data_IF_707688225526
#
_entry.id   IF_707688225526
#
_cell.length_a   1.000
_cell.length_b   1.000
_cell.length_c   1.000
_cell.angle_alpha   90.00
_cell.angle_beta   90.00
_cell.angle_gamma   90.00
#
_symmetry.space_group_name_H-M   'P 1'
#
loop_
_entity.id
_entity.type
_entity.pdbx_description
1 polymer ?
#
# COMPACT_ATOMS: atom_id res chain seq x y z
N UNK A 1 29.89 25.14 25.71
CA UNK A 1 30.90 24.90 24.00
C UNK A 1 31.60 23.54 24.08
N UNK A 2 31.78 23.01 23.18
CA UNK A 2 32.42 21.55 22.35
C UNK A 2 32.93 20.58 23.31
N UNK A 3 31.92 19.74 23.22
CA UNK A 3 31.65 18.23 23.85
C UNK A 3 31.07 17.47 22.88
N UNK A 4 30.30 17.54 22.24
CA UNK A 4 28.87 16.45 21.37
C UNK A 4 29.22 16.47 20.26
N UNK A 5 30.25 17.43 19.55
CA UNK A 5 30.27 17.31 18.05
C UNK A 5 31.14 15.92 17.43
N UNK A 6 32.23 15.27 18.75
CA UNK A 6 33.26 14.74 17.76
C UNK A 6 32.40 13.24 16.75
N UNK A 7 31.30 12.47 17.54
CA UNK A 7 30.47 11.71 16.87
C UNK A 7 29.38 11.54 16.03
N UNK A 8 29.65 12.46 15.12
CA UNK A 8 28.50 13.00 14.19
C UNK A 8 29.04 12.72 13.20
N UNK A 9 30.78 11.88 12.75
CA UNK A 9 30.88 11.98 11.29
C UNK A 9 31.69 10.68 11.15
N UNK A 10 31.21 9.77 10.92
CA UNK A 10 31.93 8.88 10.57
C UNK A 10 30.68 7.63 9.76
N UNK A 11 29.62 7.68 9.47
CA UNK A 11 28.60 7.01 8.49
C UNK A 11 28.26 7.45 7.71
N UNK A 12 28.47 8.59 7.05
CA UNK A 12 27.40 9.17 5.70
C UNK A 12 28.35 9.19 4.47
N UNK A 13 28.06 7.87 3.52
CA UNK A 13 29.09 7.92 2.86
C UNK A 13 29.20 6.45 1.80
N UNK A 14 27.83 5.92 1.93
CA UNK A 14 27.24 4.76 0.45
C UNK A 14 26.36 5.36 0.10
N UNK A 15 26.54 5.22 -1.70
CA UNK A 15 25.42 5.41 -2.04
C UNK A 15 24.15 4.25 -2.61
N UNK A 16 23.26 4.05 -1.97
CA UNK A 16 22.61 3.11 -2.02
C UNK A 16 20.93 3.33 -2.78
N UNK A 17 22.38 3.74 -4.25
CA UNK A 17 21.38 4.11 -5.57
C UNK A 17 21.23 2.71 -5.95
N UNK A 18 20.32 1.74 -5.61
CA UNK A 18 20.12 0.68 -5.94
C UNK A 18 19.83 0.95 -7.60
N UNK A 19 20.73 1.04 -8.86
CA UNK A 19 20.05 1.26 -9.81
C UNK A 19 19.83 -0.34 -10.60
N UNK A 20 18.03 -0.06 -10.13
CA UNK A 20 17.18 -0.96 -10.82
C UNK A 20 17.19 -1.26 -12.19
N UNK A 21 18.56 -1.80 -12.90
CA UNK A 21 18.62 -2.15 -14.07
C UNK A 21 17.31 -2.42 -14.69
N UNK A 22 16.92 -1.91 -16.07
CA UNK A 22 15.46 -2.33 -16.70
C UNK A 22 16.39 -3.67 -17.46
N UNK A 23 15.45 -4.46 -16.77
CA UNK A 23 15.53 -5.96 -17.24
C UNK A 23 15.28 -5.72 -18.54
N UNK A 24 15.78 -6.16 -19.23
CA UNK A 24 15.90 -6.70 -21.06
C UNK A 24 14.27 -6.91 -21.16
N UNK A 25 13.30 -6.14 -21.75
CA UNK A 25 12.07 -7.15 -22.16
C UNK A 25 12.75 -7.39 -23.54
N UNK A 26 12.83 -9.26 -23.30
CA UNK A 26 13.15 -10.11 -24.19
C UNK A 26 12.23 -9.83 -25.64
N UNK A 27 12.35 -9.59 -26.58
CA UNK A 27 11.85 -10.06 -27.98
C UNK A 27 10.83 -11.37 -27.85
N UNK A 28 9.69 -11.11 -28.14
CA UNK A 28 8.43 -12.15 -28.27
C UNK A 28 9.21 -12.13 -28.86
N UNK A 29 9.76 -13.43 -29.29
CA UNK A 29 9.67 -14.04 -30.26
C UNK A 29 8.84 -15.11 -30.64
N UNK A 30 8.47 -14.80 -32.05
CA UNK A 30 7.63 -15.73 -32.62
C UNK A 30 8.19 -17.03 -33.18
N UNK A 31 8.43 -17.87 -32.09
CA UNK A 31 9.02 -19.10 -31.86
C UNK A 31 8.18 -20.57 -31.91
N UNK A 32 8.20 -20.84 -32.71
CA UNK A 32 7.55 -22.19 -32.87
C UNK A 32 8.30 -23.13 -31.95
N UNK A 33 6.84 -23.65 -30.83
CA UNK A 33 7.03 -25.23 -30.05
C UNK A 33 8.20 -25.53 -28.91
N UNK A 34 7.51 -24.81 -27.88
CA UNK A 34 8.49 -26.12 -26.85
C UNK A 34 7.57 -26.91 -26.19
N UNK A 35 7.57 -28.14 -26.55
CA UNK A 35 7.21 -29.66 -25.91
C UNK A 35 7.38 -29.55 -24.36
N UNK A 36 6.81 -29.17 -23.55
CA UNK A 36 6.84 -29.60 -21.52
C UNK A 36 5.65 -31.18 -21.96
N UNK A 37 6.23 -31.95 -21.63
CA UNK A 37 5.65 -33.30 -21.48
C UNK A 37 4.18 -32.74 -20.44
N UNK A 38 2.80 -32.71 -20.60
CA UNK A 38 1.74 -32.73 -20.11
C UNK A 38 1.79 -34.36 -19.44
N UNK A 39 1.81 -34.74 -18.31
CA UNK A 39 1.00 -35.87 -17.16
C UNK A 39 -0.49 -35.87 -17.25
N UNK A 40 -1.12 -36.20 -17.88
CA UNK A 40 -2.62 -36.42 -18.54
C UNK A 40 -3.76 -35.76 -17.77
N UNK A 41 -3.76 -34.48 -18.28
CA UNK A 41 -4.91 -33.78 -17.82
C UNK A 41 -6.34 -34.87 -19.22
N UNK A 42 -7.45 -34.75 -18.46
CA UNK A 42 -8.25 -35.50 -18.36
C UNK A 42 -8.41 -35.22 -19.85
N UNK A 43 -9.16 -36.42 -20.96
CA UNK A 43 -9.66 -36.35 -22.23
C UNK A 43 -10.68 -35.24 -22.78
N UNK A 44 -10.81 -34.43 -22.26
CA UNK A 44 -11.67 -33.32 -22.59
C UNK A 44 -11.08 -32.02 -23.39
N UNK A 45 -11.74 -31.92 -24.46
CA UNK A 45 -11.18 -30.94 -25.19
C UNK A 45 -10.60 -29.42 -24.32
N UNK A 46 -9.69 -28.79 -24.13
CA UNK A 46 -9.15 -27.85 -23.86
C UNK A 46 -10.91 -26.43 -23.88
N UNK A 47 -11.18 -26.15 -22.70
CA UNK A 47 -12.53 -25.40 -22.33
C UNK A 47 -12.50 -24.00 -23.26
N UNK A 48 -12.56 -23.57 -24.11
CA UNK A 48 -12.93 -22.34 -24.91
C UNK A 48 -14.15 -21.94 -23.96
N UNK A 49 -14.02 -20.84 -23.28
CA UNK A 49 -14.85 -19.70 -22.57
C UNK A 49 -15.46 -18.40 -23.91
N UNK A 50 -15.45 -19.06 -24.73
CA UNK A 50 -16.02 -18.39 -26.32
C UNK A 50 -17.11 -19.13 -27.41
N UNK A 51 -17.34 -20.62 -27.14
CA UNK A 51 -18.00 -21.42 -27.71
C UNK A 51 -19.42 -21.72 -26.51
N UNK A 52 -20.33 -21.99 -27.55
CA UNK A 52 -21.97 -22.10 -26.91
C UNK A 52 -22.81 -21.20 -26.61
N UNK A 53 -24.29 -21.69 -26.48
CA UNK A 53 -24.99 -20.96 -26.56
C UNK A 53 -25.31 -19.50 -25.86
N UNK A 54 -24.31 -19.37 -24.66
CA UNK A 54 -24.43 -18.74 -23.77
C UNK A 54 -23.36 -18.30 -23.44
N UNK A 55 -21.78 -17.69 -24.50
CA UNK A 55 -20.81 -17.91 -24.06
C UNK A 55 -20.25 -17.02 -22.94
N UNK A 56 -19.90 -16.87 -21.76
CA UNK A 56 -19.01 -15.45 -20.83
C UNK A 56 -18.48 -14.72 -21.36
N UNK A 57 -17.57 -15.38 -22.79
CA UNK A 57 -16.58 -14.16 -23.17
C UNK A 57 -17.47 -13.95 -24.49
N UNK A 58 -17.49 -12.32 -25.03
CA UNK A 58 -17.99 -12.70 -26.37
C UNK A 58 -16.63 -11.21 -27.13
N UNK A 59 -16.76 -11.31 -28.29
CA UNK A 59 -16.01 -10.59 -28.45
C UNK A 59 -16.82 -8.91 -29.17
N UNK A 60 -15.76 -7.93 -28.90
CA UNK A 60 -16.25 -6.52 -29.02
C UNK A 60 -16.63 -6.13 -30.24
N UNK A 61 -16.91 -4.92 -30.96
CA UNK A 61 -16.69 -4.05 -32.46
C UNK A 61 -15.39 -3.88 -32.68
N UNK A 62 -14.18 -4.40 -32.46
CA UNK A 62 -12.88 -4.77 -32.62
C UNK A 62 -12.27 -6.10 -32.75
N UNK A 63 -12.85 -6.86 -32.38
CA UNK A 63 -12.55 -8.75 -32.33
C UNK A 63 -11.60 -8.54 -31.49
N UNK A 64 -11.79 -7.60 -30.10
CA UNK A 64 -11.27 -7.72 -28.74
C UNK A 64 -11.94 -8.81 -27.81
N UNK A 65 -11.51 -9.57 -27.15
CA UNK A 65 -12.29 -10.60 -26.32
C UNK A 65 -12.90 -9.42 -24.71
N UNK A 66 -14.06 -9.29 -24.60
CA UNK A 66 -14.82 -8.84 -24.20
C UNK A 66 -15.81 -9.66 -22.80
N UNK A 67 -16.18 -9.12 -21.29
CA UNK A 67 -16.58 -9.57 -21.43
C UNK A 67 -18.32 -8.51 -21.47
N UNK A 68 -19.20 -8.47 -21.45
CA UNK A 68 -20.59 -7.82 -21.43
C UNK A 68 -21.20 -8.26 -20.09
N UNK A 69 -20.27 -7.10 -19.25
CA UNK A 69 -20.61 -6.60 -18.01
C UNK A 69 -20.97 -5.20 -17.83
N UNK A 70 -22.34 -4.91 -17.39
CA UNK A 70 -23.03 -3.30 -17.35
C UNK A 70 -22.38 -2.46 -16.29
N UNK A 71 -22.20 -3.41 -15.11
CA UNK A 71 -21.37 -2.41 -13.89
C UNK A 71 -19.98 -3.01 -13.89
N UNK A 72 -19.10 -1.72 -13.88
CA UNK A 72 -17.66 -1.89 -13.73
C UNK A 72 -17.45 -1.51 -12.64
N UNK A 73 -17.76 -1.76 -11.21
CA UNK A 73 -17.12 -1.05 -9.85
C UNK A 73 -15.20 -0.59 -10.52
N UNK A 74 -14.31 -1.18 -11.06
CA UNK A 74 -13.42 -0.71 -11.17
C UNK A 74 -13.33 0.78 -11.83
N UNK A 75 -14.09 1.36 -12.71
CA UNK A 75 -14.24 2.59 -13.04
C UNK A 75 -14.17 3.95 -11.91
N UNK A 76 -15.08 3.84 -11.03
CA UNK A 76 -14.10 4.46 -9.91
C UNK A 76 -13.09 4.53 -9.07
N UNK A 77 -12.10 3.48 -9.43
CA UNK A 77 -10.56 3.12 -8.56
C UNK A 77 -9.90 3.87 -10.07
N UNK A 78 -10.28 3.71 -10.99
CA UNK A 78 -9.05 4.47 -11.86
C UNK A 78 -8.37 5.29 -11.85
N UNK A 79 -8.42 6.71 -11.54
CA UNK A 79 -7.42 7.69 -10.54
C UNK A 79 -7.65 7.80 -9.76
N UNK A 80 -6.70 8.79 -8.97
CA UNK A 80 -6.79 9.30 -7.67
C UNK A 80 -7.45 10.16 -7.49
N UNK A 81 -7.85 11.29 -8.20
CA UNK A 81 -9.30 12.21 -8.90
C UNK A 81 -10.70 11.25 -8.23
N UNK A 82 -10.67 10.28 -8.98
CA UNK A 82 -11.86 9.94 -9.17
C UNK A 82 -11.97 9.35 -7.36
N UNK A 83 -11.28 8.36 -7.42
CA UNK A 83 -11.57 7.63 -5.77
C UNK A 83 -11.62 8.94 -4.73
N UNK A 84 -11.04 9.81 -5.05
CA UNK A 84 -11.07 11.35 -4.05
C UNK A 84 -12.93 11.90 -4.19
N UNK A 85 -13.23 12.16 -5.37
CA UNK A 85 -14.47 12.17 -5.08
C UNK A 85 -15.83 11.07 -4.74
N UNK A 86 -15.71 9.66 -5.36
CA UNK A 86 -16.78 8.98 -4.70
C UNK A 86 -15.87 8.59 -3.48
N UNK A 87 -15.39 8.95 -2.32
CA UNK A 87 -14.62 8.85 -0.92
C UNK A 87 -16.00 9.04 0.24
N UNK A 88 -16.02 8.06 0.76
CA UNK A 88 -17.35 8.35 2.12
C UNK A 88 -16.90 8.61 3.08
N UNK A 89 -15.88 7.91 3.02
CA UNK A 89 -15.23 8.49 4.83
C UNK A 89 -13.73 9.41 4.49
N UNK A 90 -13.41 9.92 5.83
CA UNK A 90 -12.39 10.81 6.42
C UNK A 90 -12.16 11.05 7.49
N UNK A 91 -11.11 11.28 7.81
CA UNK A 91 -10.16 11.51 9.05
C UNK A 91 -9.42 13.00 9.15
N UNK A 92 -10.02 13.58 9.91
CA UNK A 92 -9.01 15.02 10.53
C UNK A 92 -9.13 15.02 11.51
N UNK A 93 -7.61 15.76 11.99
CA UNK A 93 -7.41 16.44 13.00
C UNK A 93 -8.19 15.85 14.82
N UNK A 94 -9.49 16.72 14.05
CA UNK A 94 -10.18 17.59 15.07
C UNK A 94 -11.25 16.04 15.67
N UNK A 95 -11.29 14.62 14.53
CA UNK A 95 -11.53 13.32 15.26
C UNK A 95 -11.11 12.61 16.53
N UNK A 96 -10.06 12.80 16.39
CA UNK A 96 -8.90 12.26 17.58
C UNK A 96 -8.95 13.20 19.17
N UNK A 97 -9.05 11.79 20.01
CA UNK A 97 -8.92 12.28 21.34
C UNK A 97 -7.83 12.33 21.69
N UNK A 98 -6.76 12.75 22.48
CA UNK A 98 -6.15 12.28 22.99
C UNK A 98 -5.84 12.18 24.85
N UNK A 99 -5.58 10.83 25.29
CA UNK A 99 -6.03 10.69 26.50
C UNK A 99 -4.23 11.03 26.98
N UNK A 100 -4.68 11.98 28.27
CA UNK A 100 -3.32 11.94 28.71
C UNK A 100 -3.25 11.40 30.20
N UNK A 101 -2.28 10.58 30.54
CA UNK A 101 -1.80 10.72 31.85
C UNK A 101 -1.40 11.37 32.99
N UNK A 102 -2.19 11.49 34.13
CA UNK A 102 -2.08 12.48 34.66
C UNK A 102 -1.64 12.09 36.25
N UNK A 103 -0.25 12.49 37.13
CA UNK A 103 -0.32 11.77 38.65
C UNK A 103 0.37 13.27 39.05
N UNK A 104 0.49 13.21 40.53
CA UNK A 104 0.93 13.75 41.65
C UNK A 104 2.28 14.11 41.85
N UNK A 105 3.11 13.70 40.85
CA UNK A 105 4.97 13.84 40.64
C UNK A 105 5.05 14.82 40.26
N UNK A 106 6.21 15.76 40.41
CA UNK A 106 6.68 16.16 39.52
C UNK A 106 7.61 16.19 38.53
N UNK A 107 8.16 14.74 38.34
CA UNK A 107 8.62 14.09 37.42
C UNK A 107 7.67 13.79 36.52
N UNK A 108 7.97 13.37 35.05
CA UNK A 108 7.70 12.53 34.21
C UNK A 108 8.03 10.99 34.08
N UNK A 109 6.92 10.25 34.43
CA UNK A 109 7.05 8.65 34.20
C UNK A 109 6.61 8.05 33.56
N UNK A 110 7.81 7.29 32.81
CA UNK A 110 7.31 6.39 31.21
C UNK A 110 6.21 5.12 31.70
N UNK A 111 4.81 4.65 31.07
CA UNK A 111 4.53 3.70 31.30
C UNK A 111 5.53 2.37 30.49
N UNK A 112 6.06 1.34 31.62
CA UNK A 112 6.47 0.73 30.52
C UNK A 112 5.58 -0.60 29.56
N UNK A 113 4.45 -0.58 30.24
CA UNK A 113 3.97 -1.81 29.43
C UNK A 113 2.38 -0.73 28.11
N UNK A 114 3.33 0.38 27.94
CA UNK A 114 2.81 1.59 26.89
C UNK A 114 3.73 2.89 25.99
N UNK A 115 4.54 1.60 25.15
CA UNK A 115 5.97 2.35 24.90
C UNK A 115 5.53 3.89 24.18
N UNK A 116 6.13 4.93 24.50
CA UNK A 116 5.81 6.24 23.86
C UNK A 116 4.41 6.96 24.65
N UNK A 117 3.74 6.53 25.76
CA UNK A 117 3.27 7.16 26.78
C UNK A 117 3.77 6.94 27.94
N UNK A 118 3.65 8.37 28.61
CA UNK A 118 3.85 8.63 29.79
C UNK A 118 2.60 9.12 30.43
N UNK A 119 3.35 8.90 32.31
CA UNK A 119 2.45 10.13 33.26
C UNK A 119 3.26 11.63 32.87
N UNK A 120 2.04 12.21 33.26
CA UNK A 120 2.37 13.92 32.92
C UNK A 120 2.47 14.28 34.54
N UNK A 121 3.44 15.56 34.98
CA UNK A 121 3.17 16.49 36.11
C UNK A 121 1.92 17.23 35.03
N UNK A 122 1.25 17.93 36.11
CA UNK A 122 0.66 18.96 35.71
C UNK A 122 1.31 20.16 35.11
N UNK A 123 2.40 20.14 35.15
CA UNK A 123 3.62 21.60 33.95
C UNK A 123 3.68 21.02 32.82
N UNK A 124 4.43 19.55 32.51
CA UNK A 124 4.46 18.67 31.80
C UNK A 124 3.55 18.72 30.45
N UNK A 125 1.66 18.49 31.42
CA UNK A 125 0.91 18.39 30.63
C UNK A 125 0.48 19.46 29.80
N UNK A 126 0.31 20.60 30.48
CA UNK A 126 0.07 21.37 29.72
C UNK A 126 1.01 21.97 28.65
N UNK A 127 2.42 21.91 28.50
CA UNK A 127 2.81 21.80 27.14
C UNK A 127 2.13 20.86 26.11
N UNK A 128 2.49 19.28 26.47
CA UNK A 128 1.43 18.28 25.35
C UNK A 128 0.13 19.03 24.85
N UNK A 129 -0.92 19.31 25.85
CA UNK A 129 -1.96 19.85 25.72
C UNK A 129 -1.59 21.25 24.15
N UNK A 130 -0.83 22.51 24.57
CA UNK A 130 -0.07 23.29 23.32
C UNK A 130 0.22 22.51 22.07
N UNK A 131 1.26 21.86 22.23
CA UNK A 131 1.70 20.97 21.02
C UNK A 131 0.53 20.29 20.10
N UNK A 132 -0.41 19.52 20.84
CA UNK A 132 -1.59 19.06 20.27
C UNK A 132 -2.81 19.62 19.80
N UNK A 133 -2.65 21.30 19.96
CA UNK A 133 -3.35 22.34 19.71
C UNK A 133 -3.36 22.92 18.46
#
# INVERSE_FOLDING_TARGET
MKLIVALALALQGLPLVAAFAPVPLAPVGHGRGMSVRADAVSSKAPYDPTEGANPPLQYDNQDNLWLPQRSRPRRNRKTAAIRSMVRENFVAPSHFILPIFIHDSEAVEPIVSMPGQCRHSLASMMKEVEEAM
#
